data_IF_940541210517
#
_entry.id   IF_940541210517
#
_cell.length_a   1.000
_cell.length_b   1.000
_cell.length_c   1.000
_cell.angle_alpha   90.00
_cell.angle_beta   90.00
_cell.angle_gamma   90.00
#
_symmetry.space_group_name_H-M   'P 1'
#
loop_
_entity.id
_entity.type
_entity.pdbx_description
1 polymer ?
#
# COMPACT_ATOMS: atom_id res chain seq x y z
N UNK A 1 -1.22 18.15 -42.45
CA UNK A 1 -2.15 18.69 -41.74
C UNK A 1 -1.29 20.41 -41.09
N UNK A 2 -2.44 21.30 -41.14
CA UNK A 2 -1.48 22.87 -40.71
C UNK A 2 -2.52 23.41 -40.07
N UNK A 3 -2.35 23.61 -38.88
CA UNK A 3 -2.91 24.28 -37.59
C UNK A 3 -4.00 23.17 -37.12
N UNK A 4 -3.67 21.88 -37.11
CA UNK A 4 -4.45 20.87 -36.68
C UNK A 4 -5.78 20.74 -36.76
N UNK A 5 -6.33 21.00 -38.61
CA UNK A 5 -6.61 20.72 -39.09
C UNK A 5 -6.51 19.61 -40.74
N UNK A 6 -7.76 19.02 -41.28
CA UNK A 6 -7.55 18.24 -42.10
C UNK A 6 -7.37 18.68 -43.30
N UNK A 7 -6.51 19.53 -44.01
CA UNK A 7 -6.69 20.19 -45.14
C UNK A 7 -6.79 19.47 -46.18
N UNK A 8 -6.94 17.97 -46.52
CA UNK A 8 -6.78 17.52 -47.78
C UNK A 8 -6.80 16.01 -46.77
N UNK A 9 -7.77 15.26 -47.76
CA UNK A 9 -7.66 13.56 -47.74
C UNK A 9 -8.08 13.37 -49.09
N UNK A 10 -6.95 12.60 -49.68
CA UNK A 10 -6.62 11.69 -50.94
C UNK A 10 -6.06 10.39 -50.95
N UNK A 11 -5.90 10.01 -51.84
CA UNK A 11 -5.14 8.94 -52.34
C UNK A 11 -3.64 9.17 -51.92
N UNK A 12 -2.58 8.23 -51.68
CA UNK A 12 -1.44 8.59 -51.49
C UNK A 12 -0.20 9.18 -52.82
N UNK A 13 -0.85 8.67 -53.87
CA UNK A 13 -0.52 9.01 -55.40
C UNK A 13 -1.15 10.62 -55.57
N UNK A 14 -2.23 10.93 -55.75
CA UNK A 14 -2.71 12.52 -55.99
C UNK A 14 -2.31 13.22 -55.28
N UNK A 15 -1.99 13.28 -53.75
CA UNK A 15 -1.45 13.66 -52.77
C UNK A 15 0.38 14.55 -53.21
N UNK A 16 0.74 13.18 -53.58
CA UNK A 16 2.22 13.74 -54.27
C UNK A 16 2.47 14.25 -55.10
N UNK A 17 1.53 14.13 -56.19
CA UNK A 17 1.22 15.36 -57.38
C UNK A 17 0.49 16.57 -57.59
N UNK A 18 -0.15 16.80 -56.15
CA UNK A 18 -1.26 17.84 -56.00
C UNK A 18 -0.76 18.87 -55.34
N UNK A 19 0.23 18.34 -54.46
CA UNK A 19 0.82 19.69 -53.51
C UNK A 19 2.70 19.45 -53.21
N UNK A 20 3.05 20.58 -53.31
CA UNK A 20 4.79 20.81 -53.08
C UNK A 20 4.93 20.54 -52.05
N UNK A 21 4.06 21.39 -50.98
CA UNK A 21 4.30 20.97 -49.43
C UNK A 21 4.00 19.14 -48.82
N UNK A 22 3.55 18.30 -49.60
CA UNK A 22 3.17 16.87 -49.33
C UNK A 22 4.89 16.08 -50.02
N UNK A 23 5.21 16.84 -50.86
CA UNK A 23 6.43 16.18 -51.68
C UNK A 23 7.52 16.37 -50.84
N UNK A 24 7.42 17.85 -49.96
CA UNK A 24 8.76 18.04 -49.41
C UNK A 24 8.86 17.77 -47.83
N UNK A 25 7.31 17.09 -47.51
CA UNK A 25 7.11 16.19 -46.27
C UNK A 25 8.01 14.98 -46.78
N UNK A 26 7.68 14.74 -48.10
CA UNK A 26 8.34 13.14 -47.91
C UNK A 26 10.16 13.15 -48.31
N UNK A 27 10.29 14.13 -48.91
CA UNK A 27 11.77 14.55 -48.96
C UNK A 27 12.68 14.39 -47.76
N UNK A 28 11.92 14.98 -46.78
CA UNK A 28 12.26 15.45 -45.46
C UNK A 28 12.42 14.23 -44.78
N UNK A 29 11.46 13.09 -44.99
CA UNK A 29 11.71 12.19 -44.43
C UNK A 29 12.88 11.02 -44.96
N UNK A 30 12.88 11.18 -45.95
CA UNK A 30 13.77 10.56 -46.95
C UNK A 30 15.28 10.48 -46.30
N UNK A 31 15.33 12.33 -46.25
CA UNK A 31 16.54 12.51 -46.03
C UNK A 31 16.88 11.85 -44.68
N UNK A 32 16.23 12.27 -43.75
CA UNK A 32 15.95 11.50 -41.81
C UNK A 32 16.27 10.15 -41.78
N UNK A 33 15.47 8.81 -43.05
CA UNK A 33 16.32 7.59 -43.04
C UNK A 33 17.88 7.59 -43.64
N UNK A 34 18.44 8.33 -44.17
CA UNK A 34 19.79 8.22 -45.00
C UNK A 34 20.47 8.77 -43.81
N UNK A 35 20.59 8.48 -42.93
CA UNK A 35 21.84 8.32 -41.40
C UNK A 35 23.45 7.61 -42.58
N UNK A 36 24.28 7.52 -43.10
CA UNK A 36 25.19 7.31 -43.63
C UNK A 36 25.68 6.21 -42.24
N UNK A 37 25.90 4.86 -42.85
CA UNK A 37 26.55 3.61 -42.43
C UNK A 37 26.20 2.75 -41.18
N UNK A 38 25.57 1.90 -41.50
CA UNK A 38 25.71 0.48 -40.71
C UNK A 38 25.88 -0.55 -41.85
N UNK A 39 27.04 -1.20 -42.04
CA UNK A 39 27.47 -2.14 -43.00
C UNK A 39 26.11 -3.49 -43.39
N UNK A 40 25.48 -3.36 -44.59
CA UNK A 40 25.03 -4.29 -45.29
C UNK A 40 26.17 -5.63 -45.03
N UNK A 41 26.28 -6.39 -44.49
CA UNK A 41 26.77 -7.32 -44.93
C UNK A 41 25.63 -8.80 -44.49
N UNK A 42 25.25 -9.11 -46.06
CA UNK A 42 24.80 -10.11 -46.11
C UNK A 42 25.84 -11.09 -46.63
N UNK A 43 26.20 -12.44 -45.90
CA UNK A 43 26.86 -13.71 -46.04
C UNK A 43 26.15 -14.86 -46.16
N UNK A 44 25.46 -15.67 -47.49
CA UNK A 44 25.22 -16.50 -47.80
C UNK A 44 25.26 -17.65 -46.88
N UNK A 45 24.46 -18.56 -46.67
CA UNK A 45 23.83 -19.72 -45.64
C UNK A 45 23.77 -20.81 -46.54
N UNK A 46 24.49 -22.19 -46.76
CA UNK A 46 24.68 -22.54 -47.98
C UNK A 46 25.70 -23.49 -47.46
N UNK A 47 25.28 -24.59 -47.57
CA UNK A 47 25.83 -26.22 -47.20
C UNK A 47 27.00 -26.41 -46.51
N UNK A 48 26.62 -27.39 -44.75
CA UNK A 48 26.42 -28.68 -45.02
C UNK A 48 27.60 -29.06 -44.01
N UNK A 49 27.08 -30.26 -43.13
CA UNK A 49 27.69 -30.70 -42.30
C UNK A 49 29.05 -29.92 -41.07
N UNK A 50 29.04 -30.85 -40.19
CA UNK A 50 28.92 -32.33 -39.35
C UNK A 50 28.92 -32.12 -37.94
N UNK A 51 28.31 -33.23 -37.20
CA UNK A 51 28.11 -33.74 -35.91
C UNK A 51 29.65 -34.29 -35.36
N UNK A 52 29.62 -33.53 -34.11
CA UNK A 52 30.81 -34.13 -33.38
C UNK A 52 30.43 -33.74 -31.95
N UNK A 53 30.50 -34.84 -30.95
CA UNK A 53 30.06 -34.69 -29.21
C UNK A 53 31.45 -34.25 -28.79
N UNK A 54 31.33 -33.67 -27.89
CA UNK A 54 33.09 -33.61 -26.76
C UNK A 54 33.10 -32.61 -25.84
N UNK A 55 32.34 -32.58 -24.39
CA UNK A 55 32.60 -32.34 -23.95
C UNK A 55 33.76 -30.78 -23.03
N UNK A 56 32.94 -30.06 -22.74
CA UNK A 56 33.18 -28.95 -21.11
C UNK A 56 34.21 -28.89 -21.25
N UNK A 57 34.46 -27.24 -21.36
CA UNK A 57 34.95 -26.31 -20.16
C UNK A 57 34.49 -25.10 -20.20
N UNK A 58 34.27 -24.25 -18.85
CA UNK A 58 33.74 -23.33 -18.35
C UNK A 58 33.95 -21.90 -19.76
N UNK A 59 32.64 -21.25 -19.69
CA UNK A 59 32.82 -19.54 -20.59
C UNK A 59 32.16 -19.12 -19.03
N UNK A 60 32.74 -17.49 -18.45
CA UNK A 60 32.27 -17.01 -18.26
C UNK A 60 30.52 -15.89 -18.23
N UNK A 61 30.35 -15.68 -17.67
CA UNK A 61 28.72 -15.17 -18.18
C UNK A 61 29.46 -13.65 -18.14
N UNK A 62 29.32 -13.35 -19.13
CA UNK A 62 29.76 -11.79 -20.02
C UNK A 62 28.60 -11.77 -19.69
N UNK A 63 27.75 -10.63 -18.80
CA UNK A 63 26.52 -9.65 -18.81
C UNK A 63 26.92 -8.70 -20.14
N UNK A 64 26.23 -9.11 -21.10
CA UNK A 64 25.85 -7.87 -21.70
C UNK A 64 25.37 -6.50 -21.51
N UNK A 65 25.78 -5.74 -20.82
CA UNK A 65 25.29 -4.43 -20.54
C UNK A 65 24.87 -3.94 -21.48
N UNK A 66 23.38 -4.05 -21.68
CA UNK A 66 22.35 -3.19 -22.82
C UNK A 66 22.65 -1.75 -22.13
N UNK A 67 23.33 -1.00 -22.46
CA UNK A 67 23.78 0.70 -23.00
C UNK A 67 22.15 1.06 -22.60
N UNK A 68 22.42 2.05 -21.61
CA UNK A 68 20.77 2.63 -21.11
C UNK A 68 20.24 3.57 -22.23
N UNK A 69 20.86 4.03 -22.99
CA UNK A 69 20.25 4.70 -24.61
C UNK A 69 19.71 4.48 -25.47
N UNK A 70 19.69 2.83 -25.37
CA UNK A 70 18.90 1.79 -26.04
C UNK A 70 17.44 1.68 -25.94
N UNK A 71 17.13 1.79 -24.35
CA UNK A 71 15.74 1.50 -24.18
C UNK A 71 14.84 3.05 -24.40
N UNK A 72 14.04 2.36 -25.35
CA UNK A 72 12.95 3.76 -25.83
C UNK A 72 11.92 3.91 -24.43
N UNK A 73 11.59 2.15 -23.66
CA UNK A 73 10.66 2.50 -22.74
C UNK A 73 11.20 2.65 -21.54
N UNK A 74 10.92 4.12 -21.18
CA UNK A 74 11.41 4.78 -19.50
C UNK A 74 10.75 3.68 -18.26
N UNK A 75 12.07 3.10 -18.02
CA UNK A 75 12.14 2.52 -16.20
C UNK A 75 11.47 3.59 -15.64
N UNK A 76 10.16 3.33 -14.08
CA UNK A 76 9.78 4.40 -13.25
C UNK A 76 10.87 4.72 -12.53
N UNK A 77 11.24 5.98 -12.58
CA UNK A 77 11.79 6.86 -11.75
C UNK A 77 10.94 6.46 -10.55
N UNK A 78 12.00 5.80 -9.62
CA UNK A 78 11.37 6.03 -8.15
C UNK A 78 12.03 6.76 -7.28
N UNK A 79 10.90 7.46 -6.34
CA UNK A 79 11.54 8.16 -5.28
C UNK A 79 11.83 7.70 -4.15
N UNK A 80 13.46 7.70 -4.26
CA UNK A 80 13.98 6.73 -3.46
C UNK A 80 14.09 8.28 -2.08
N UNK A 81 12.84 7.60 -1.11
CA UNK A 81 12.92 7.99 -0.15
C UNK A 81 11.66 7.99 1.11
N UNK A 82 11.80 8.48 2.13
CA UNK A 82 10.83 8.36 2.65
C UNK A 82 9.75 9.75 2.63
N UNK A 83 8.70 9.75 1.68
CA UNK A 83 8.01 10.82 1.70
C UNK A 83 7.13 11.07 2.71
N UNK A 84 6.91 9.98 3.62
CA UNK A 84 6.12 10.48 5.18
C UNK A 84 4.83 10.81 4.88
N UNK A 85 4.46 11.61 5.80
CA UNK A 85 3.08 12.10 5.97
C UNK A 85 2.78 12.70 4.84
N UNK A 86 3.44 13.71 3.58
CA UNK A 86 3.08 14.42 2.87
C UNK A 86 2.11 13.90 1.86
N UNK A 87 2.12 12.69 1.31
CA UNK A 87 1.34 12.10 0.80
C UNK A 87 -0.04 12.36 1.21
N UNK A 88 -0.22 11.59 2.50
CA UNK A 88 -1.67 11.58 3.41
C UNK A 88 -2.29 13.05 3.25
N UNK A 89 -1.26 13.84 3.76
CA UNK A 89 -1.73 15.63 4.01
C UNK A 89 -2.19 15.87 2.54
N UNK A 90 -1.34 15.76 1.35
CA UNK A 90 -1.96 16.06 0.30
C UNK A 90 -3.45 15.47 -0.40
N UNK A 91 -3.71 14.24 -0.04
CA UNK A 91 -4.80 13.61 -0.41
C UNK A 91 -5.99 14.43 0.89
N UNK A 92 -5.42 14.32 1.96
CA UNK A 92 -6.72 15.32 3.13
C UNK A 92 -6.63 16.69 2.63
N UNK A 93 -5.90 17.26 1.83
CA UNK A 93 -6.21 18.87 1.57
C UNK A 93 -6.90 18.92 0.26
N UNK A 94 -7.03 18.00 -0.59
CA UNK A 94 -7.67 17.88 -1.64
C UNK A 94 -9.52 17.76 -1.03
N UNK A 95 -10.86 18.67 -1.68
CA UNK A 95 -11.97 18.67 -1.52
C UNK A 95 -12.10 18.96 -0.29
N UNK A 96 -11.80 19.56 0.86
CA UNK A 96 -12.13 20.00 2.23
C UNK A 96 -12.16 18.29 2.87
N UNK A 97 -10.87 17.56 2.65
CA UNK A 97 -10.88 16.17 3.28
C UNK A 97 -10.24 16.34 4.94
N UNK A 98 -10.21 17.54 5.32
CA UNK A 98 -9.42 17.73 6.01
C UNK A 98 -10.56 17.73 7.59
N UNK A 99 -11.87 18.18 7.28
CA UNK A 99 -13.56 18.78 7.48
C UNK A 99 -13.97 16.86 8.12
N UNK A 100 -13.86 16.41 7.04
CA UNK A 100 -14.22 14.93 7.08
C UNK A 100 -13.64 13.95 8.14
N UNK A 101 -11.99 14.22 8.08
CA UNK A 101 -10.80 13.71 8.98
C UNK A 101 -11.39 14.51 10.69
N UNK A 102 -12.02 15.35 10.46
CA UNK A 102 -12.01 15.98 12.16
C UNK A 102 -12.88 15.57 12.54
N UNK A 103 -14.42 15.46 11.90
CA UNK A 103 -15.70 14.62 11.95
C UNK A 103 -15.33 12.98 12.44
N UNK A 104 -14.76 12.84 11.47
CA UNK A 104 -14.36 11.49 12.35
C UNK A 104 -14.05 11.08 13.28
N UNK A 105 -12.45 11.75 13.81
CA UNK A 105 -12.10 12.15 15.06
C UNK A 105 -13.37 12.26 16.19
N UNK A 106 -13.95 13.20 15.95
CA UNK A 106 -14.91 13.97 16.76
C UNK A 106 -15.94 12.44 16.79
N UNK A 107 -16.47 12.13 16.17
CA UNK A 107 -17.47 10.67 16.39
C UNK A 107 -16.64 9.77 17.11
N UNK A 108 -15.11 9.39 16.58
CA UNK A 108 -14.64 8.38 17.40
C UNK A 108 -14.10 8.24 18.65
N UNK A 109 -14.34 10.22 18.95
CA UNK A 109 -13.85 10.18 20.57
C UNK A 109 -15.44 10.42 21.45
N UNK A 110 -15.90 10.90 20.88
CA UNK A 110 -17.41 10.58 21.71
C UNK A 110 -17.83 9.33 22.08
N UNK A 111 -17.64 8.32 20.89
CA UNK A 111 -17.84 6.76 21.00
C UNK A 111 -17.19 6.19 22.29
N UNK A 112 -15.50 6.54 22.12
CA UNK A 112 -14.69 6.07 23.06
C UNK A 112 -14.94 7.01 24.56
N UNK A 113 -15.42 7.82 24.35
CA UNK A 113 -16.17 8.35 25.41
C UNK A 113 -16.84 7.70 26.30
N UNK A 114 -17.91 7.16 25.33
CA UNK A 114 -19.53 6.70 25.75
C UNK A 114 -19.24 5.30 25.84
N UNK A 115 -18.01 4.65 25.73
CA UNK A 115 -17.80 3.26 25.62
C UNK A 115 -16.73 3.52 27.54
N UNK A 116 -16.04 4.44 27.85
CA UNK A 116 -15.13 4.76 29.29
C UNK A 116 -16.69 4.80 30.05
N UNK A 117 -17.31 5.88 29.65
CA UNK A 117 -18.52 6.11 30.66
C UNK A 117 -19.60 4.66 30.91
N UNK A 118 -19.52 4.02 30.08
CA UNK A 118 -20.68 3.21 29.99
C UNK A 118 -20.10 2.64 30.94
N UNK A 119 -18.44 1.83 30.87
CA UNK A 119 -17.60 1.18 31.78
C UNK A 119 -17.10 1.20 33.39
N UNK A 120 -16.79 3.02 33.72
CA UNK A 120 -16.52 3.89 34.63
C UNK A 120 -18.06 2.98 35.55
N UNK A 121 -19.20 3.69 34.78
CA UNK A 121 -20.74 3.76 35.47
C UNK A 121 -20.93 1.89 36.42
N UNK A 122 -20.87 0.94 35.08
CA UNK A 122 -20.83 -0.34 35.67
C UNK A 122 -19.89 -0.68 36.87
N UNK A 123 -18.58 0.09 36.77
CA UNK A 123 -17.77 -0.42 37.83
C UNK A 123 -18.01 0.10 39.41
N UNK A 124 -18.53 1.60 39.40
CA UNK A 124 -19.09 2.61 40.44
C UNK A 124 -20.06 1.24 40.86
N UNK A 125 -20.96 1.17 40.12
CA UNK A 125 -22.61 0.66 40.59
C UNK A 125 -22.92 -0.32 40.90
N UNK A 126 -21.82 -1.48 40.40
CA UNK A 126 -21.97 -3.08 40.79
C UNK A 126 -21.72 -3.54 41.96
N UNK A 127 -21.11 -2.72 43.03
CA UNK A 127 -20.92 -3.04 44.78
C UNK A 127 -21.92 -2.25 45.19
N UNK A 128 -22.79 -1.05 44.76
CA UNK A 128 -23.84 -0.42 45.35
C UNK A 128 -25.02 -0.82 45.72
N UNK A 129 -25.57 -1.34 46.97
CA UNK A 129 -26.60 -1.70 47.75
C UNK A 129 -27.90 -1.28 47.38
N UNK A 130 -28.04 0.31 47.11
CA UNK A 130 -28.95 1.14 46.57
C UNK A 130 -29.20 1.01 45.52
N UNK A 131 -28.75 0.75 44.17
CA UNK A 131 -29.39 0.49 42.97
C UNK A 131 -29.70 -0.87 42.67
N UNK A 132 -31.10 -0.84 42.03
CA UNK A 132 -31.69 -1.96 41.60
C UNK A 132 -31.29 -2.32 40.44
N UNK A 133 -30.51 -3.72 40.23
CA UNK A 133 -29.93 -4.37 39.46
C UNK A 133 -30.90 -4.42 37.86
N UNK A 134 -32.05 -4.06 37.84
CA UNK A 134 -32.78 -3.47 36.54
C UNK A 134 -32.45 -2.00 35.95
N UNK A 135 -32.03 -1.46 37.32
CA UNK A 135 -31.95 0.13 36.32
C UNK A 135 -30.57 0.22 36.60
N UNK A 136 -29.44 -0.50 36.45
CA UNK A 136 -27.88 -0.77 36.88
C UNK A 136 -27.97 -1.09 34.88
N UNK A 137 -28.61 -2.15 34.56
CA UNK A 137 -28.41 -2.81 33.42
C UNK A 137 -29.47 -1.75 31.75
N UNK A 138 -30.70 -1.18 32.47
CA UNK A 138 -31.21 -0.59 31.94
C UNK A 138 -30.28 0.69 31.29
N UNK A 139 -29.45 1.32 32.43
CA UNK A 139 -28.49 2.18 32.13
C UNK A 139 -27.47 1.86 31.18
N UNK A 140 -26.59 1.01 31.19
CA UNK A 140 -25.98 0.13 30.95
C UNK A 140 -26.21 0.20 29.20
N UNK A 141 -27.42 -0.60 29.23
CA UNK A 141 -27.84 -0.60 27.41
C UNK A 141 -27.77 0.60 27.58
N UNK A 142 -28.85 1.37 27.24
CA UNK A 142 -29.05 2.66 26.91
C UNK A 142 -27.85 3.65 26.59
N UNK A 143 -27.26 3.75 26.98
CA UNK A 143 -25.78 4.16 26.22
C UNK A 143 -25.05 3.11 25.69
N UNK A 144 -25.30 1.80 25.84
CA UNK A 144 -24.38 0.76 24.47
C UNK A 144 -25.58 1.22 22.91
N UNK A 145 -26.73 1.40 23.43
CA UNK A 145 -27.87 1.55 22.04
C UNK A 145 -26.94 3.05 21.24
N UNK A 146 -27.39 3.92 22.44
CA UNK A 146 -26.59 5.55 22.06
C UNK A 146 -24.83 5.29 20.98
N UNK A 147 -24.09 4.71 21.96
CA UNK A 147 -22.83 4.15 21.13
C UNK A 147 -22.67 3.40 19.83
N UNK A 148 -23.94 2.40 19.74
CA UNK A 148 -24.04 1.98 18.49
C UNK A 148 -24.67 3.11 17.52
N UNK A 149 -25.07 4.15 17.35
CA UNK A 149 -25.83 5.32 16.59
C UNK A 149 -24.03 5.58 16.60
N UNK A 150 -23.74 6.25 17.06
CA UNK A 150 -22.40 7.08 16.46
C UNK A 150 -21.34 6.09 16.06
N UNK A 151 -21.55 5.08 16.47
CA UNK A 151 -20.64 3.95 15.65
C UNK A 151 -20.66 3.94 14.23
N UNK A 152 -22.71 3.88 13.73
CA UNK A 152 -22.76 3.86 12.49
C UNK A 152 -22.69 5.06 11.71
N UNK A 153 -22.83 6.06 12.42
CA UNK A 153 -22.09 7.60 12.19
C UNK A 153 -21.05 7.59 11.44
N UNK A 154 -20.08 6.90 12.46
CA UNK A 154 -18.21 6.48 12.09
C UNK A 154 -18.50 6.09 10.86
N UNK A 155 -19.30 5.06 10.85
CA UNK A 155 -19.11 4.14 9.19
C UNK A 155 -19.80 5.17 8.24
N UNK A 156 -20.73 5.27 8.35
CA UNK A 156 -20.97 6.36 7.06
C UNK A 156 -20.08 7.01 6.96
N UNK A 157 -19.44 8.39 7.81
CA UNK A 157 -18.60 9.50 7.25
C UNK A 157 -17.46 8.82 6.95
N UNK A 158 -16.83 7.50 6.86
CA UNK A 158 -15.83 7.14 5.77
C UNK A 158 -15.74 6.90 4.69
N UNK A 159 -17.11 6.23 4.51
CA UNK A 159 -17.41 6.07 2.88
C UNK A 159 -17.92 7.35 2.30
N UNK A 160 -18.38 7.95 2.53
CA UNK A 160 -18.85 9.82 1.39
C UNK A 160 -17.24 10.39 1.54
N UNK A 161 -16.54 10.47 2.05
CA UNK A 161 -14.93 11.19 1.99
C UNK A 161 -14.44 10.87 0.73
N UNK A 162 -14.40 9.50 0.54
CA UNK A 162 -14.04 8.49 -0.13
C UNK A 162 -14.03 8.31 -1.84
N UNK A 163 -15.55 8.58 -1.73
CA UNK A 163 -16.55 8.82 -3.04
C UNK A 163 -16.65 10.23 -3.39
N UNK A 164 -16.66 11.04 -2.77
CA UNK A 164 -16.39 12.55 -3.18
C UNK A 164 -14.89 12.89 -3.56
N UNK A 165 -13.70 12.67 -2.82
CA UNK A 165 -12.69 12.76 -2.96
C UNK A 165 -11.99 12.39 -4.33
N UNK A 166 -12.53 10.84 -4.58
CA UNK A 166 -12.02 9.88 -5.62
C UNK A 166 -12.58 10.71 -7.41
N UNK A 167 -13.88 11.05 -7.32
CA UNK A 167 -14.34 11.85 -8.85
C UNK A 167 -13.35 13.18 -9.17
N UNK A 168 -12.89 14.24 -8.24
CA UNK A 168 -11.84 15.53 -8.61
C UNK A 168 -10.47 14.49 -8.89
N UNK A 169 -10.50 13.62 -7.87
CA UNK A 169 -8.52 12.80 -8.48
C UNK A 169 -8.76 12.26 -9.78
N UNK A 170 -9.95 12.09 -10.15
CA UNK A 170 -9.94 11.04 -11.39
C UNK A 170 -10.22 11.90 -12.96
N UNK A 171 -10.94 12.89 -12.34
CA UNK A 171 -11.16 13.88 -13.79
C UNK A 171 -9.89 14.55 -13.88
N UNK A 172 -8.97 14.47 -12.60
CA UNK A 172 -7.53 15.44 -12.99
C UNK A 172 -6.62 14.91 -13.40
N UNK A 173 -6.66 13.42 -13.08
CA UNK A 173 -6.07 12.22 -13.63
C UNK A 173 -6.17 12.16 -15.73
N UNK A 174 -7.81 11.96 -15.79
CA UNK A 174 -8.09 12.28 -17.59
C UNK A 174 -7.37 12.65 -18.02
N UNK A 175 -8.04 14.36 -17.29
CA UNK A 175 -7.58 15.96 -18.06
C UNK A 175 -5.97 15.82 -18.40
N UNK A 176 -5.16 15.67 -17.25
CA UNK A 176 -3.69 15.40 -17.30
C UNK A 176 -3.42 14.17 -18.40
N UNK A 177 -3.99 12.83 -18.19
CA UNK A 177 -3.56 12.47 -19.83
C UNK A 177 -4.27 12.83 -20.73
N UNK A 178 -4.91 13.46 -21.41
CA UNK A 178 -5.33 13.79 -22.54
C UNK A 178 -4.67 14.92 -23.34
N UNK A 179 -4.34 15.56 -21.78
CA UNK A 179 -3.35 16.98 -22.22
C UNK A 179 -1.88 16.35 -22.31
N UNK A 180 -1.50 15.51 -21.90
CA UNK A 180 0.09 14.95 -22.09
C UNK A 180 0.62 14.74 -23.73
N UNK A 181 1.96 15.09 -23.86
CA UNK A 181 2.21 15.59 -25.04
C UNK A 181 2.58 13.78 -26.09
N UNK A 182 2.28 13.72 -27.08
CA UNK A 182 2.81 12.65 -28.12
C UNK A 182 3.69 12.15 -27.57
N UNK A 183 4.97 13.01 -26.78
CA UNK A 183 6.07 11.58 -26.30
C UNK A 183 6.03 10.77 -25.20
N UNK A 184 5.29 11.04 -24.69
CA UNK A 184 4.39 10.57 -23.06
C UNK A 184 4.20 9.17 -23.72
N UNK A 185 3.23 8.94 -24.70
CA UNK A 185 2.55 8.18 -25.07
C UNK A 185 3.36 6.44 -24.99
N UNK A 186 4.68 7.39 -26.32
CA UNK A 186 5.62 7.00 -26.66
C UNK A 186 6.40 6.06 -26.46
N UNK A 187 6.57 6.63 -24.78
CA UNK A 187 7.57 6.57 -23.87
C UNK A 187 7.31 5.57 -22.68
N UNK A 188 5.84 5.82 -23.04
CA UNK A 188 4.19 4.78 -21.28
C UNK A 188 4.06 3.79 -21.91
N UNK A 189 4.66 2.52 -22.09
CA UNK A 189 3.73 1.46 -21.68
C UNK A 189 1.75 1.28 -21.97
N UNK A 190 1.22 0.92 -22.81
CA UNK A 190 -0.09 1.23 -22.64
C UNK A 190 -0.69 0.66 -21.62
N UNK A 191 0.16 -0.81 -20.90
CA UNK A 191 -0.37 -1.66 -19.71
C UNK A 191 -0.16 -0.26 -18.98
N UNK A 192 1.08 0.16 -18.68
CA UNK A 192 1.50 0.91 -17.11
C UNK A 192 0.01 2.26 -17.44
N UNK A 193 -0.04 2.87 -18.38
CA UNK A 193 -1.67 3.48 -18.46
C UNK A 193 -2.49 3.12 -17.58
N UNK A 194 -2.95 1.45 -18.46
CA UNK A 194 -4.37 0.83 -17.97
C UNK A 194 -4.63 0.78 -16.27
N UNK A 195 -2.87 -0.26 -15.71
CA UNK A 195 -3.01 0.06 -14.51
C UNK A 195 -2.91 1.14 -13.30
N UNK A 196 -1.98 2.68 -13.80
CA UNK A 196 -2.42 3.24 -12.71
C UNK A 196 -4.09 3.63 -13.16
N UNK A 197 -4.51 4.00 -14.10
CA UNK A 197 -6.28 4.46 -14.01
C UNK A 197 -7.42 3.44 -13.53
N UNK A 198 -6.66 1.66 -13.96
CA UNK A 198 -7.55 0.87 -12.95
C UNK A 198 -7.18 0.51 -11.55
N UNK A 199 -5.90 -0.22 -11.49
CA UNK A 199 -5.33 -0.63 -9.78
C UNK A 199 -5.73 0.46 -9.55
N UNK A 200 -4.58 1.38 -9.41
CA UNK A 200 -4.17 2.29 -8.48
C UNK A 200 -5.45 3.17 -8.44
N UNK A 201 -5.78 3.39 -8.80
CA UNK A 201 -7.08 4.36 -8.65
C UNK A 201 -7.96 3.46 -8.00
N UNK A 202 -8.57 2.35 -8.22
CA UNK A 202 -9.18 1.37 -7.28
C UNK A 202 -8.65 1.36 -5.69
N UNK A 203 -7.30 1.44 -5.31
CA UNK A 203 -6.43 1.51 -4.66
C UNK A 203 -6.74 2.85 -3.79
N UNK A 204 -6.72 3.94 -4.43
CA UNK A 204 -6.87 5.30 -3.79
C UNK A 204 -8.78 5.32 -3.28
N UNK A 205 -9.61 5.16 -4.23
CA UNK A 205 -10.71 4.91 -3.97
C UNK A 205 -11.43 4.39 -2.88
N UNK A 206 -11.31 3.07 -2.98
CA UNK A 206 -11.89 2.09 -1.92
C UNK A 206 -10.55 1.71 -0.82
N UNK A 207 -9.57 1.23 -0.74
CA UNK A 207 -8.29 0.97 0.14
C UNK A 207 -7.96 2.11 1.20
N UNK A 208 -7.63 3.58 0.75
CA UNK A 208 -7.40 4.41 1.79
C UNK A 208 -7.96 5.24 1.94
N UNK A 209 -9.49 5.50 1.64
CA UNK A 209 -10.35 5.87 3.08
C UNK A 209 -10.09 5.07 4.29
N UNK A 210 -10.28 3.90 4.36
CA UNK A 210 -10.65 3.02 4.77
C UNK A 210 -9.40 2.70 5.69
N UNK A 211 -7.94 2.56 5.31
CA UNK A 211 -6.23 2.81 5.92
C UNK A 211 -6.02 4.02 6.76
N UNK A 212 -6.66 4.79 6.07
CA UNK A 212 -6.16 6.19 6.61
C UNK A 212 -7.29 6.66 8.25
N UNK A 213 -8.62 6.29 7.71
CA UNK A 213 -9.35 6.78 9.25
C UNK A 213 -9.28 5.33 10.00
N UNK A 214 -8.89 4.36 9.71
CA UNK A 214 -8.35 3.19 10.40
C UNK A 214 -7.31 3.79 11.32
N UNK A 215 -6.01 4.34 10.68
CA UNK A 215 -5.00 5.08 11.39
C UNK A 215 -5.11 6.28 11.93
N UNK A 216 -5.94 7.17 11.75
CA UNK A 216 -6.74 8.05 12.89
C UNK A 216 -7.70 7.26 14.04
N UNK A 217 -8.30 6.50 13.82
CA UNK A 217 -8.70 5.80 14.40
C UNK A 217 -8.27 4.85 16.14
N UNK A 218 -7.05 4.48 15.41
CA UNK A 218 -5.67 3.72 15.84
C UNK A 218 -5.46 4.82 17.02
N UNK A 219 -4.76 5.32 15.92
CA UNK A 219 -3.92 6.38 17.21
C UNK A 219 -5.16 7.49 18.13
N UNK A 220 -6.39 7.57 17.73
CA UNK A 220 -7.26 8.87 18.39
C UNK A 220 -7.42 7.17 19.92
N UNK A 221 -7.71 6.27 19.57
CA UNK A 221 -7.65 5.13 20.47
C UNK A 221 -6.35 4.96 21.65
N UNK A 222 -5.34 4.90 20.69
CA UNK A 222 -4.11 4.87 21.48
C UNK A 222 -3.89 5.72 22.55
N UNK A 223 -3.90 7.24 22.20
CA UNK A 223 -3.69 8.41 23.22
C UNK A 223 -5.13 8.38 24.19
N UNK A 224 -6.24 7.85 23.78
CA UNK A 224 -7.77 7.94 25.05
C UNK A 224 -6.80 7.04 25.78
N UNK A 225 -6.47 5.91 25.39
CA UNK A 225 -6.16 4.53 26.79
C UNK A 225 -4.82 4.71 27.34
N UNK A 226 -4.42 5.95 26.06
CA UNK A 226 -2.78 5.95 27.45
C UNK A 226 -3.47 7.41 28.25
N UNK A 227 -3.70 8.24 28.32
CA UNK A 227 -4.62 9.20 28.92
C UNK A 227 -5.37 9.25 30.11
N UNK A 228 -6.35 7.63 30.31
CA UNK A 228 -6.67 6.99 30.76
C UNK A 228 -6.10 6.28 32.01
N UNK A 229 -5.04 5.46 31.26
CA UNK A 229 -3.76 4.74 32.27
C UNK A 229 -3.30 5.46 33.18
N UNK A 230 -2.99 6.96 32.29
CA UNK A 230 -2.44 7.98 33.61
C UNK A 230 -2.65 8.12 34.49
N UNK A 231 -4.15 9.21 34.26
CA UNK A 231 -4.91 9.37 35.03
C UNK A 231 -5.38 8.16 36.17
N UNK A 232 -5.73 7.18 36.00
CA UNK A 232 -6.25 5.86 36.91
C UNK A 232 -5.26 5.76 37.79
N UNK A 233 -4.36 5.33 37.74
CA UNK A 233 -2.88 4.75 37.43
C UNK A 233 -1.54 4.93 37.55
N UNK A 234 -1.09 6.01 38.17
CA UNK A 234 -0.29 6.63 37.53
C UNK A 234 1.01 6.03 38.43
N UNK A 235 1.00 5.03 39.51
CA UNK A 235 1.68 3.75 39.73
C UNK A 235 2.41 2.69 38.76
N UNK A 236 1.26 2.42 38.26
CA UNK A 236 1.87 1.22 37.19
C UNK A 236 2.61 2.20 35.63
N UNK A 237 2.23 3.35 35.68
CA UNK A 237 2.97 4.16 34.49
C UNK A 237 4.05 3.95 34.81
N UNK A 238 4.88 4.11 35.82
CA UNK A 238 6.56 4.34 36.51
C UNK A 238 6.92 2.57 35.71
N UNK A 239 6.31 1.61 35.58
CA UNK A 239 6.87 -0.61 35.17
C UNK A 239 6.51 -0.13 33.39
N UNK A 240 5.37 0.51 33.27
CA UNK A 240 4.97 0.55 31.87
C UNK A 240 5.51 1.21 30.81
N UNK A 241 6.04 2.58 31.78
CA UNK A 241 7.58 3.50 30.87
C UNK A 241 8.69 2.48 29.55
N UNK A 242 9.07 2.52 30.82
CA UNK A 242 10.63 1.65 30.32
C UNK A 242 9.77 0.70 28.70
N UNK A 243 8.85 -0.29 29.16
CA UNK A 243 8.58 -0.99 28.04
C UNK A 243 7.51 -0.42 26.65
N UNK A 244 7.22 1.16 26.91
CA UNK A 244 6.78 1.54 26.23
C UNK A 244 8.13 2.11 25.31
N UNK A 245 8.87 2.79 26.01
CA UNK A 245 10.38 2.94 25.22
C UNK A 245 10.82 2.01 24.60
N UNK A 246 10.64 0.65 24.90
CA UNK A 246 11.08 -0.20 24.04
C UNK A 246 10.37 -0.75 22.77
N UNK A 247 9.03 -0.70 23.36
CA UNK A 247 8.40 -0.99 21.91
C UNK A 247 8.94 0.16 20.80
N UNK A 248 9.04 1.45 21.15
CA UNK A 248 8.85 2.14 20.15
C UNK A 248 10.03 2.12 19.50
N UNK A 249 11.09 1.76 20.38
CA UNK A 249 12.45 1.68 19.45
C UNK A 249 12.25 0.29 18.61
N UNK A 250 11.55 -0.72 19.17
CA UNK A 250 11.43 -1.87 18.20
C UNK A 250 11.02 -1.76 17.01
N UNK A 251 9.64 -0.64 16.80
CA UNK A 251 9.06 -0.54 15.88
C UNK A 251 9.35 0.02 14.64
N UNK A 252 10.28 1.60 15.41
CA UNK A 252 11.54 2.08 14.46
C UNK A 252 12.49 1.05 13.55
N UNK A 253 12.71 0.10 14.56
CA UNK A 253 14.11 -0.65 14.37
C UNK A 253 13.43 -1.68 12.79
N UNK A 254 11.77 -2.00 13.17
CA UNK A 254 11.11 -3.18 12.36
C UNK A 254 10.84 -2.00 11.04
N UNK A 255 10.24 -0.81 11.55
CA UNK A 255 9.86 -0.24 9.81
C UNK A 255 11.19 -0.10 9.29
N UNK A 256 12.57 0.25 9.70
CA UNK A 256 13.21 0.36 8.50
C UNK A 256 13.76 -0.53 7.82
N UNK A 257 13.61 -2.23 8.32
CA UNK A 257 14.14 -3.50 8.01
C UNK A 257 12.88 -3.78 7.04
N UNK A 258 11.48 -3.89 7.62
CA UNK A 258 10.30 -3.92 6.71
C UNK A 258 10.19 -3.21 5.75
N UNK A 259 10.21 -1.94 5.54
CA UNK A 259 10.22 -0.85 4.43
C UNK A 259 11.22 -1.87 3.11
N UNK A 260 12.59 -2.30 3.14
CA UNK A 260 13.27 -2.89 2.29
C UNK A 260 13.21 -4.30 2.47
N UNK A 261 12.11 -5.07 2.88
CA UNK A 261 11.37 -6.23 2.91
C UNK A 261 10.31 -5.98 1.66
N UNK A 262 9.80 -5.18 1.96
CA UNK A 262 8.24 -4.99 1.28
C UNK A 262 8.76 -4.65 0.35
N UNK A 263 9.92 -4.13 -0.35
CA UNK A 263 10.59 -3.36 -1.19
C UNK A 263 11.17 -4.67 -2.24
N UNK A 264 11.61 -5.78 -1.96
CA UNK A 264 12.26 -6.53 -2.47
C UNK A 264 10.84 -7.92 -3.11
N UNK A 265 9.64 -7.80 -2.12
CA UNK A 265 9.11 -8.42 -2.26
C UNK A 265 8.08 -7.97 -3.62
N UNK A 266 7.94 -6.65 -3.40
CA UNK A 266 7.05 -5.48 -4.22
C UNK A 266 7.92 -6.16 -5.73
N UNK A 267 8.83 -6.04 -5.78
CA UNK A 267 9.95 -6.05 -7.26
C UNK A 267 10.04 -7.69 -7.40
N UNK A 268 10.02 -8.38 -6.91
CA UNK A 268 9.64 -10.23 -7.50
C UNK A 268 8.54 -10.52 -7.72
N UNK A 269 7.37 -10.04 -7.25
CA UNK A 269 5.91 -10.24 -7.20
C UNK A 269 5.68 -9.75 -8.89
N UNK A 270 6.07 -8.31 -8.67
CA UNK A 270 6.00 -7.91 -10.26
C UNK A 270 6.57 -8.81 -11.70
N UNK A 271 7.83 -9.18 -11.43
CA UNK A 271 8.40 -10.03 -12.18
C UNK A 271 7.79 -11.78 -12.68
N UNK A 272 6.83 -11.99 -11.67
CA UNK A 272 5.99 -12.91 -11.92
C UNK A 272 4.87 -12.66 -12.96
N UNK A 273 3.87 -11.40 -12.39
CA UNK A 273 3.04 -11.25 -12.79
C UNK A 273 3.59 -10.28 -14.28
N UNK A 274 4.81 -10.28 -14.45
CA UNK A 274 5.17 -9.61 -16.02
C UNK A 274 5.28 -10.79 -17.15
N UNK A 275 5.59 -11.71 -16.45
CA UNK A 275 6.38 -13.30 -17.11
C UNK A 275 5.08 -13.67 -18.05
N UNK A 276 4.25 -13.39 -16.69
CA UNK A 276 2.99 -14.25 -17.08
C UNK A 276 1.75 -13.25 -18.08
N UNK A 277 1.78 -12.29 -17.87
CA UNK A 277 1.26 -11.26 -19.34
C UNK A 277 2.08 -11.46 -20.31
N UNK A 278 3.19 -11.58 -20.61
CA UNK A 278 4.04 -11.99 -21.69
C UNK A 278 3.46 -13.42 -22.12
N UNK A 279 3.54 -14.58 -21.25
CA UNK A 279 2.75 -15.62 -21.74
C UNK A 279 1.94 -15.98 -22.30
N UNK A 280 0.79 -14.86 -21.39
CA UNK A 280 -0.62 -14.72 -22.18
C UNK A 280 -1.07 -14.14 -23.35
N UNK A 281 0.14 -13.21 -23.70
CA UNK A 281 -0.22 -12.53 -24.88
C UNK A 281 0.56 -13.53 -26.43
N UNK A 282 1.61 -14.18 -25.97
CA UNK A 282 2.48 -14.77 -26.86
C UNK A 282 1.76 -16.37 -26.57
N UNK A 283 1.12 -16.31 -26.39
CA UNK A 283 0.41 -18.33 -25.95
C UNK A 283 0.47 -19.14 -27.31
N UNK A 284 -0.28 -18.28 -28.17
CA UNK A 284 -0.27 -19.00 -29.64
C UNK A 284 1.54 -19.32 -29.90
N UNK A 285 2.21 -18.02 -29.91
CA UNK A 285 3.72 -18.05 -30.51
C UNK A 285 4.33 -19.27 -29.63
N UNK A 286 4.15 -19.41 -28.56
CA UNK A 286 5.14 -20.32 -27.47
C UNK A 286 4.62 -22.18 -28.18
N UNK A 287 3.44 -22.51 -28.19
CA UNK A 287 2.90 -23.17 -28.89
C UNK A 287 3.27 -23.51 -30.21
N UNK A 288 3.64 -22.49 -31.18
CA UNK A 288 3.63 -22.76 -32.46
C UNK A 288 5.43 -23.35 -32.59
N UNK A 289 5.89 -22.85 -31.66
CA UNK A 289 7.58 -23.08 -31.35
C UNK A 289 7.96 -24.62 -30.24
N UNK A 290 6.87 -25.24 -29.80
CA UNK A 290 6.40 -25.89 -28.81
C UNK A 290 7.70 -25.78 -27.79
N UNK A 291 7.44 -24.26 -27.07
CA UNK A 291 7.97 -24.15 -26.09
C UNK A 291 7.65 -23.61 -24.53
N UNK A 292 6.59 -24.66 -24.30
CA UNK A 292 6.01 -24.35 -23.29
C UNK A 292 6.65 -25.42 -22.44
N UNK A 293 7.65 -25.76 -22.11
CA UNK A 293 8.52 -26.73 -21.19
C UNK A 293 9.36 -25.35 -20.05
N UNK A 294 10.06 -24.66 -21.32
CA UNK A 294 11.16 -23.45 -20.93
C UNK A 294 9.61 -22.21 -20.40
N UNK A 295 9.14 -22.19 -20.85
CA UNK A 295 8.39 -21.11 -20.06
C UNK A 295 7.74 -21.49 -18.75
N UNK A 296 7.40 -22.98 -18.66
CA UNK A 296 7.07 -23.52 -17.26
C UNK A 296 8.01 -23.54 -16.71
N UNK A 297 9.52 -23.85 -16.81
CA UNK A 297 10.62 -23.85 -15.71
C UNK A 297 10.47 -22.52 -16.07
N UNK A 298 10.87 -21.81 -16.34
CA UNK A 298 11.07 -20.67 -15.80
C UNK A 298 10.21 -19.21 -15.16
N UNK A 299 8.55 -20.03 -15.08
CA UNK A 299 7.70 -19.70 -14.36
C UNK A 299 7.63 -20.07 -12.83
N UNK A 300 8.12 -21.46 -12.63
CA UNK A 300 8.38 -22.01 -11.59
C UNK A 300 9.71 -21.32 -10.53
N UNK A 301 10.13 -21.15 -11.38
CA UNK A 301 11.84 -20.03 -11.00
C UNK A 301 11.09 -19.11 -10.03
N UNK A 302 10.87 -18.30 -11.04
CA UNK A 302 10.42 -16.88 -10.69
C UNK A 302 8.76 -16.64 -9.61
N UNK A 303 8.22 -18.26 -9.68
CA UNK A 303 7.60 -18.36 -7.98
C UNK A 303 7.94 -18.52 -7.02
N UNK A 304 8.86 -19.13 -7.21
CA UNK A 304 10.18 -19.93 -5.93
C UNK A 304 10.98 -18.57 -5.40
N UNK A 305 11.42 -17.94 -6.51
CA UNK A 305 12.21 -16.93 -5.90
C UNK A 305 10.99 -15.72 -5.27
N UNK A 306 9.55 -15.77 -5.46
CA UNK A 306 8.75 -14.93 -4.81
C UNK A 306 8.52 -15.35 -3.87
N UNK A 307 8.32 -16.54 -3.56
CA UNK A 307 8.16 -16.89 -2.27
C UNK A 307 9.27 -16.96 -0.91
N UNK A 308 10.24 -16.69 -1.00
CA UNK A 308 11.40 -16.27 0.00
C UNK A 308 11.16 -14.97 0.67
N UNK A 309 10.89 -14.44 -0.07
CA UNK A 309 11.09 -12.68 -0.03
C UNK A 309 9.71 -12.95 0.61
N UNK A 310 8.28 -13.04 0.08
CA UNK A 310 7.24 -13.02 0.90
C UNK A 310 7.22 -13.83 1.93
N UNK A 311 7.75 -14.76 2.42
CA UNK A 311 7.83 -15.62 3.28
C UNK A 311 8.41 -14.88 4.60
N UNK A 312 9.69 -14.40 4.55
CA UNK A 312 10.52 -13.38 5.36
C UNK A 312 9.55 -12.02 5.37
N UNK A 313 8.87 -11.39 4.52
CA UNK A 313 8.15 -10.57 5.17
C UNK A 313 6.97 -10.88 5.95
N UNK A 314 6.49 -12.30 6.19
CA UNK A 314 5.14 -12.93 6.53
C UNK A 314 5.82 -12.66 7.71
N UNK A 315 6.95 -13.54 8.39
CA UNK A 315 7.67 -13.75 9.35
C UNK A 315 8.07 -12.70 10.16
N UNK A 316 8.72 -11.11 9.48
CA UNK A 316 9.17 -9.93 9.98
C UNK A 316 7.98 -9.71 10.47
N UNK A 317 6.57 -9.54 10.21
CA UNK A 317 5.61 -9.47 10.88
C UNK A 317 5.03 -9.84 11.85
N UNK A 318 4.78 -11.07 11.96
CA UNK A 318 4.57 -12.25 13.25
C UNK A 318 5.81 -11.89 14.39
N UNK A 319 6.98 -11.57 14.31
CA UNK A 319 8.15 -11.62 14.88
C UNK A 319 8.03 -10.03 15.49
N UNK A 320 7.58 -9.28 15.15
CA UNK A 320 7.33 -8.08 15.55
C UNK A 320 5.66 -8.08 16.91
N UNK A 321 4.65 -8.81 16.05
CA UNK A 321 3.45 -9.28 16.93
C UNK A 321 3.70 -9.63 18.18
N UNK A 322 4.85 -10.96 17.77
CA UNK A 322 4.85 -11.74 19.28
C UNK A 322 5.61 -11.26 20.13
N UNK A 323 6.30 -10.09 19.61
CA UNK A 323 7.70 -9.35 20.69
C UNK A 323 6.61 -8.44 21.39
N UNK A 324 5.82 -7.77 20.69
CA UNK A 324 4.47 -6.44 20.99
C UNK A 324 3.81 -7.34 22.31
N UNK A 325 3.43 -8.77 21.87
CA UNK A 325 2.75 -9.23 22.88
C UNK A 325 3.15 -9.70 24.33
N UNK A 326 4.59 -10.37 24.10
CA UNK A 326 5.42 -10.63 25.09
C UNK A 326 5.70 -9.17 26.09
N UNK A 327 6.25 -7.76 25.64
CA UNK A 327 5.86 -7.10 26.32
C UNK A 327 4.61 -6.99 27.09
N UNK A 328 3.40 -6.68 26.52
CA UNK A 328 2.18 -6.25 27.06
C UNK A 328 1.97 -7.39 27.76
N UNK A 329 2.20 -8.62 27.81
CA UNK A 329 2.03 -9.57 28.93
C UNK A 329 2.89 -9.92 29.82
N UNK A 330 4.11 -8.92 29.95
CA UNK A 330 5.12 -8.57 31.09
C UNK A 330 4.34 -7.38 31.70
N UNK A 331 3.53 -6.53 31.27
CA UNK A 331 2.86 -5.03 32.16
C UNK A 331 1.79 -5.97 32.88
N UNK A 332 0.64 -6.93 32.13
CA UNK A 332 0.05 -7.58 32.81
C UNK A 332 0.28 -8.04 33.98
N UNK A 333 1.39 -8.71 33.74
CA UNK A 333 1.84 -9.90 34.87
C UNK A 333 2.34 -8.91 36.11
N UNK A 334 3.34 -7.75 35.95
CA UNK A 334 3.58 -6.52 36.65
C UNK A 334 2.66 -6.39 37.32
N UNK A 335 1.50 -6.20 36.65
CA UNK A 335 0.48 -4.93 37.66
C UNK A 335 -0.50 -5.41 38.06
N UNK A 336 -0.63 -7.21 37.66
CA UNK A 336 -1.44 -7.85 38.59
C UNK A 336 -0.34 -8.20 39.98
N UNK A 337 0.66 -8.43 39.83
CA UNK A 337 1.66 -8.59 40.98
C UNK A 337 1.63 -7.12 41.76
N UNK A 338 1.62 -6.19 41.20
CA UNK A 338 1.62 -4.85 42.10
C UNK A 338 -0.21 -4.96 42.79
N UNK A 339 -0.74 -5.18 41.94
CA UNK A 339 -2.38 -5.43 42.30
C UNK A 339 -2.48 -5.84 43.85
N UNK A 340 -1.47 -7.15 43.37
CA UNK A 340 -1.54 -8.15 44.76
C UNK A 340 -0.98 -8.41 46.11
N UNK A 341 0.19 -7.26 45.92
CA UNK A 341 1.47 -6.54 47.13
C UNK A 341 0.79 -5.89 47.50
N UNK A 342 -0.40 -4.31 46.91
CA UNK A 342 -1.23 -3.44 47.80
C UNK A 342 -2.09 -3.38 48.81
N UNK A 343 -2.26 -3.24 49.96
CA UNK A 343 -3.21 -3.38 50.99
C UNK A 343 -4.68 -3.41 50.08
N UNK A 344 -5.52 -4.01 50.45
CA UNK A 344 -6.97 -4.70 50.11
C UNK A 344 -7.93 -3.47 50.68
N UNK A 345 -8.07 -2.09 49.63
CA UNK A 345 -8.62 -1.39 50.39
C UNK A 345 -8.52 0.25 48.99
N UNK A 346 -7.46 0.50 48.72
CA UNK A 346 -6.92 1.30 47.69
C UNK A 346 -8.08 1.59 46.44
N UNK A 347 -8.21 0.66 45.94
CA UNK A 347 -8.82 0.98 44.39
C UNK A 347 -9.92 -0.29 44.01
N UNK A 348 -11.39 -0.54 43.35
CA UNK A 348 -12.46 -1.10 42.80
C UNK A 348 -11.82 -2.09 42.36
N UNK A 349 -12.11 -3.14 42.30
CA UNK A 349 -11.19 -4.64 41.35
C UNK A 349 -11.38 -4.04 40.06
N UNK A 350 -12.55 -3.69 39.41
CA UNK A 350 -13.08 -3.83 38.32
C UNK A 350 -12.48 -2.78 37.38
N UNK A 351 -12.04 -1.70 37.74
CA UNK A 351 -11.67 -0.24 37.38
C UNK A 351 -9.95 -0.52 36.54
N UNK A 352 -9.57 -1.65 38.34
CA UNK A 352 -7.82 -1.67 37.65
C UNK A 352 -7.90 -2.77 36.07
N UNK A 353 -9.07 -3.26 36.70
CA UNK A 353 -9.15 -4.86 35.79
C UNK A 353 -9.06 -4.71 33.88
N UNK A 354 -9.95 -3.28 33.88
CA UNK A 354 -10.74 -2.66 32.48
C UNK A 354 -9.38 -2.14 31.87
N UNK A 355 -8.43 -1.03 33.08
CA UNK A 355 -7.84 -0.27 32.46
C UNK A 355 -6.33 -1.42 31.99
N UNK A 356 -6.02 -2.35 32.48
CA UNK A 356 -5.25 -3.32 31.68
C UNK A 356 -5.25 -3.79 30.80
N UNK A 357 -6.53 -4.14 30.70
CA UNK A 357 -6.77 -5.30 29.46
C UNK A 357 -6.94 -4.34 28.37
N UNK A 358 -7.30 -2.92 28.34
CA UNK A 358 -7.03 -2.05 27.19
C UNK A 358 -5.77 -1.32 26.73
N UNK A 359 -4.85 -1.58 28.01
CA UNK A 359 -3.30 -1.47 27.92
C UNK A 359 -2.79 -2.67 26.84
N UNK A 360 -3.16 -3.68 26.80
CA UNK A 360 -2.66 -4.89 25.75
C UNK A 360 -3.32 -4.66 24.92
N UNK A 361 -4.77 -4.06 24.45
CA UNK A 361 -5.12 -3.98 23.37
C UNK A 361 -4.25 -3.02 22.54
N UNK A 362 -3.92 -1.66 23.24
CA UNK A 362 -3.01 -0.34 22.53
C UNK A 362 -1.93 -0.95 21.87
N UNK A 363 -1.20 -2.70 22.51
CA UNK A 363 -0.33 -2.95 21.55
C UNK A 363 0.07 -3.69 20.68
N UNK A 364 -1.50 -4.32 20.76
CA UNK A 364 -1.92 -5.26 19.21
C UNK A 364 -2.18 -4.20 18.22
N UNK A 365 -2.88 -3.03 18.44
CA UNK A 365 -3.59 -1.83 17.69
C UNK A 365 -1.85 -0.83 16.91
N UNK A 366 -1.21 -1.03 17.51
CA UNK A 366 -0.32 0.28 17.34
C UNK A 366 1.04 -0.69 16.13
N UNK A 367 0.20 -2.13 16.29
CA UNK A 367 1.43 -3.03 15.17
C UNK A 367 0.42 -2.55 13.17
N UNK A 368 -0.54 -2.52 13.25
CA UNK A 368 -1.26 -2.82 11.96
C UNK A 368 -1.29 -1.04 11.19
N UNK A 369 -1.40 -0.24 12.26
CA UNK A 369 -1.32 1.28 10.86
C UNK A 369 -0.25 1.10 10.44
#
# INVERSE_FOLDING_TARGET
MSHGQIMHASSYQELLVSSKQSQDLVKAHEVSTDIPNVKKRAYNVGKQFERDAGVIHGMAKESIKSSASDQLIKTEEREIGDTGLKPYLMYLGQNKGYIYASLVAITNIIFASGQIFQNSWLAANVQNSCVSKLNLVLVYTAIGFGSIIFLLSRALLVVDPGLWTSRPLFAQLLSALFCAPMSFYHSTPLGRILSRVSSDLSIIDLDLPFTVSFSICATLNAYINLSVLCFFTWQILLVAAPVIIMAVKLQRYYLASSKELMRINGTTKSLVANHLGESIAGAVTIRAFKQEDRFFAKSLELIDNNASPSFHCFAATEWLTQRLEIMGAAILSSSALVITLLPSGTYSPGEMCETLFKGIFMQCFVTIG
#
